data_IF_014783800969
#
_entry.id   IF_014783800969
#
_cell.length_a   1.000
_cell.length_b   1.000
_cell.length_c   1.000
_cell.angle_alpha   90.00
_cell.angle_beta   90.00
_cell.angle_gamma   90.00
#
_symmetry.space_group_name_H-M   'P 1'
#
loop_
_entity.id
_entity.type
_entity.pdbx_description
1 polymer ?
#
# COMPACT_ATOMS: atom_id res chain seq x y z
N UNK A 1 -35.39 -11.59 13.22
CA UNK A 1 -34.79 -10.58 13.42
C UNK A 1 -33.59 -10.14 12.40
N UNK A 2 -33.41 -9.36 12.07
CA UNK A 2 -32.73 -8.84 10.83
C UNK A 2 -32.25 -7.87 11.58
N UNK A 3 -30.90 -8.22 11.99
CA UNK A 3 -30.01 -7.19 13.02
C UNK A 3 -29.79 -5.89 11.84
N UNK A 4 -29.54 -4.71 12.12
CA UNK A 4 -29.40 -3.81 11.39
C UNK A 4 -27.55 -3.67 10.78
N UNK A 5 -27.87 -3.37 9.47
CA UNK A 5 -26.11 -3.15 8.84
C UNK A 5 -25.49 -2.46 9.80
N UNK A 6 -24.15 -2.54 10.19
CA UNK A 6 -23.01 -1.19 11.48
C UNK A 6 -23.26 -0.27 10.47
N UNK A 7 -23.16 1.00 11.27
CA UNK A 7 -23.06 2.33 10.91
C UNK A 7 -22.15 2.38 9.70
N UNK A 8 -21.91 3.24 8.90
CA UNK A 8 -20.74 3.56 7.94
C UNK A 8 -20.12 4.09 9.24
N UNK A 9 -18.82 3.50 8.77
CA UNK A 9 -17.32 3.90 10.19
C UNK A 9 -17.36 5.58 9.51
N UNK A 10 -17.45 6.41 10.36
CA UNK A 10 -17.15 7.75 9.33
C UNK A 10 -16.04 8.15 8.79
N UNK A 11 -15.51 8.73 7.89
CA UNK A 11 -14.07 8.65 7.22
C UNK A 11 -12.64 9.36 7.99
N UNK A 12 -13.09 9.91 9.04
CA UNK A 12 -11.90 10.60 10.44
C UNK A 12 -11.77 8.93 11.27
N UNK A 13 -12.82 8.13 11.77
CA UNK A 13 -12.56 6.83 12.73
C UNK A 13 -11.28 6.24 11.86
N UNK A 14 -11.56 6.01 9.95
CA UNK A 14 -10.27 5.15 9.43
C UNK A 14 -8.80 5.80 9.27
N UNK A 15 -9.28 6.93 9.22
CA UNK A 15 -8.05 7.72 9.38
C UNK A 15 -7.00 7.37 10.63
N UNK A 16 -7.63 7.94 11.58
CA UNK A 16 -7.26 7.39 13.00
C UNK A 16 -6.71 5.95 13.33
N UNK A 17 -7.46 5.12 12.71
CA UNK A 17 -7.53 3.45 12.90
C UNK A 17 -6.00 3.56 12.33
N UNK A 18 -6.11 3.67 11.10
CA UNK A 18 -4.85 3.42 10.24
C UNK A 18 -3.31 4.22 10.73
N UNK A 19 -3.54 5.21 11.15
CA UNK A 19 -2.61 6.09 11.34
C UNK A 19 -1.90 5.42 13.28
N UNK A 20 -2.42 5.16 14.12
CA UNK A 20 -2.45 4.08 15.07
C UNK A 20 -1.62 3.03 14.67
N UNK A 21 -2.06 2.48 13.90
CA UNK A 21 -1.31 0.62 13.40
C UNK A 21 0.07 1.30 12.14
N UNK A 22 0.05 2.14 11.76
CA UNK A 22 1.42 2.74 10.95
C UNK A 22 2.07 3.30 11.97
N UNK A 23 1.60 4.19 12.79
CA UNK A 23 2.57 4.54 14.35
C UNK A 23 3.22 3.23 14.71
N UNK A 24 2.66 2.45 15.22
CA UNK A 24 3.27 1.37 16.11
C UNK A 24 4.44 0.82 15.06
N UNK A 25 4.25 0.85 14.09
CA UNK A 25 5.59 0.62 13.08
C UNK A 25 5.24 -0.99 13.43
N UNK A 26 4.46 -2.04 14.09
CA UNK A 26 4.43 -3.64 14.31
C UNK A 26 3.56 -4.06 12.48
N UNK A 27 4.66 -4.95 11.61
CA UNK A 27 3.92 -5.51 10.64
C UNK A 27 2.99 -6.62 10.80
N UNK A 28 2.43 -7.14 11.73
CA UNK A 28 2.17 -7.97 11.86
C UNK A 28 0.12 -6.97 12.48
N UNK A 29 0.18 -6.17 12.87
CA UNK A 29 -0.90 -5.31 13.50
C UNK A 29 -0.98 -4.65 12.14
N UNK A 30 -0.67 -4.22 10.82
CA UNK A 30 -0.66 -3.70 9.96
C UNK A 30 -1.40 -4.62 8.97
N UNK A 31 -0.88 -5.93 8.98
CA UNK A 31 -1.34 -7.28 8.24
C UNK A 31 -2.90 -7.16 8.63
N UNK A 32 -2.95 -7.74 9.50
CA UNK A 32 -3.83 -7.52 10.68
C UNK A 32 -5.51 -6.68 10.01
N UNK A 33 -4.63 -5.75 10.18
CA UNK A 33 -5.87 -4.42 10.03
C UNK A 33 -6.30 -3.96 8.37
N UNK A 34 -4.89 -4.33 7.40
CA UNK A 34 -5.33 -5.10 5.83
C UNK A 34 -6.03 -5.97 5.85
N UNK A 35 -6.20 -7.17 6.50
CA UNK A 35 -6.86 -8.34 6.53
C UNK A 35 -8.51 -8.33 7.07
N UNK A 36 -8.79 -7.55 7.56
CA UNK A 36 -10.01 -7.31 8.20
C UNK A 36 -10.96 -6.37 7.40
N UNK A 37 -10.05 -5.28 6.47
CA UNK A 37 -10.36 -4.07 5.66
C UNK A 37 -10.91 -4.07 5.01
N UNK A 38 -12.40 -3.78 4.42
CA UNK A 38 -12.80 -3.36 3.05
C UNK A 38 -12.26 -2.75 1.34
N UNK A 39 -11.21 -3.36 1.00
CA UNK A 39 -10.33 -2.72 -0.13
C UNK A 39 -11.15 -1.34 -0.55
N UNK A 40 -12.70 -1.82 -1.00
CA UNK A 40 -12.97 -0.91 -2.31
C UNK A 40 -13.86 0.08 -1.43
N UNK A 41 -14.06 0.21 0.00
CA UNK A 41 -14.83 1.01 1.00
C UNK A 41 -13.59 2.09 1.29
N UNK A 42 -12.40 1.34 1.93
CA UNK A 42 -11.06 2.35 2.33
C UNK A 42 -9.95 2.90 1.04
N UNK A 43 -9.71 2.55 0.44
CA UNK A 43 -9.31 2.79 -1.10
C UNK A 43 -9.87 2.50 -2.41
N UNK A 44 -11.03 2.83 -2.52
CA UNK A 44 -11.77 3.14 -3.97
C UNK A 44 -11.26 3.01 -4.93
N UNK A 45 -10.96 2.47 -6.14
CA UNK A 45 -10.31 2.80 -7.50
C UNK A 45 -11.30 3.69 -8.21
N UNK A 46 -12.58 3.82 -8.07
CA UNK A 46 -13.24 4.56 -8.75
C UNK A 46 -13.89 5.84 -8.08
N UNK A 47 -13.17 6.31 -7.00
CA UNK A 47 -13.86 7.91 -6.01
C UNK A 47 -12.86 7.79 -5.59
N UNK A 48 -13.20 8.52 -3.93
CA UNK A 48 -12.87 9.61 -3.14
C UNK A 48 -13.29 8.09 -1.67
N UNK A 49 -12.01 7.24 -0.84
CA UNK A 49 -11.91 6.51 -0.31
C UNK A 49 -11.97 7.85 1.49
N UNK A 50 -12.30 6.82 2.35
CA UNK A 50 -11.90 7.45 3.50
C UNK A 50 -10.35 7.74 4.06
N UNK A 51 -10.03 7.32 3.41
CA UNK A 51 -8.81 7.59 3.94
C UNK A 51 -7.86 8.85 3.05
N UNK A 52 -7.54 9.81 4.10
CA UNK A 52 -6.36 10.89 3.38
C UNK A 52 -5.27 10.54 2.84
N UNK A 53 -4.87 11.18 1.95
CA UNK A 53 -3.80 11.11 0.70
C UNK A 53 -2.25 11.11 1.46
N UNK A 54 -2.30 11.74 3.14
CA UNK A 54 -1.24 11.45 3.81
C UNK A 54 -1.34 9.99 4.72
N UNK A 55 -2.47 9.13 4.77
CA UNK A 55 -2.70 7.50 5.32
C UNK A 55 -1.63 6.83 4.44
N UNK A 56 -2.82 7.38 2.94
CA UNK A 56 -2.26 6.62 1.71
C UNK A 56 -1.12 6.68 1.50
N UNK A 57 -0.09 7.80 1.35
CA UNK A 57 1.43 7.53 0.91
C UNK A 57 2.22 6.92 1.81
N UNK A 58 1.61 7.13 3.23
CA UNK A 58 2.27 6.06 4.34
C UNK A 58 1.73 4.73 4.46
N UNK A 59 1.04 4.14 3.81
CA UNK A 59 1.36 2.70 3.62
C UNK A 59 1.75 2.44 2.34
N UNK A 60 1.50 3.09 1.41
CA UNK A 60 2.52 3.00 0.02
C UNK A 60 4.05 2.74 0.48
N UNK A 61 4.50 3.96 1.45
CA UNK A 61 6.31 3.39 2.36
C UNK A 61 6.09 2.40 2.95
N UNK A 62 5.06 2.03 4.00
CA UNK A 62 5.04 0.65 4.52
C UNK A 62 5.15 -0.67 3.96
N UNK A 63 4.26 -0.75 2.89
CA UNK A 63 3.90 -1.56 2.47
C UNK A 63 5.42 -1.79 1.51
N UNK A 64 5.97 -1.23 0.92
CA UNK A 64 7.28 -1.16 0.39
C UNK A 64 8.69 -1.98 0.94
N UNK A 65 8.40 -1.65 2.42
CA UNK A 65 9.66 -2.00 3.13
C UNK A 65 9.09 -3.57 3.17
N UNK A 66 7.69 -3.61 3.81
CA UNK A 66 7.40 -5.11 4.38
C UNK A 66 7.54 -5.96 3.53
N UNK A 67 7.65 -5.40 1.76
CA UNK A 67 7.80 -6.48 0.31
C UNK A 67 9.34 -6.75 0.49
N UNK A 68 9.96 -5.30 0.79
CA UNK A 68 11.50 -5.73 0.60
C UNK A 68 12.07 -6.66 1.81
N UNK A 69 11.83 -6.89 2.52
CA UNK A 69 11.66 -7.60 4.10
C UNK A 69 11.05 -9.03 4.33
N UNK A 70 10.31 -8.99 3.23
CA UNK A 70 9.68 -10.87 3.51
C UNK A 70 9.57 -11.27 2.18
N UNK A 71 9.78 -12.31 2.52
CA UNK A 71 10.06 -13.56 1.46
C UNK A 71 9.28 -13.64 0.75
N UNK A 72 9.38 -14.24 -0.95
CA UNK A 72 8.34 -13.94 -1.96
C UNK A 72 7.60 -15.54 -1.85
N UNK A 73 7.57 -16.40 -1.30
CA UNK A 73 7.11 -17.82 -0.85
C UNK A 73 5.78 -17.27 -0.04
N UNK A 74 5.99 -16.39 0.87
CA UNK A 74 4.81 -15.52 2.09
C UNK A 74 4.14 -15.55 1.53
N UNK A 75 2.74 -15.97 2.23
CA UNK A 75 1.27 -15.50 1.55
C UNK A 75 1.04 -13.79 2.36
N UNK A 76 2.15 -13.19 3.18
CA UNK A 76 2.24 -12.13 3.70
C UNK A 76 2.69 -11.25 2.20
N UNK A 77 3.53 -11.45 1.78
CA UNK A 77 4.00 -11.15 0.61
C UNK A 77 2.84 -11.08 -0.61
N UNK A 78 2.45 -11.47 -0.92
CA UNK A 78 1.50 -11.58 -2.07
C UNK A 78 0.26 -9.97 -1.67
N UNK A 79 0.05 -10.66 -0.38
CA UNK A 79 -1.13 -9.55 0.15
C UNK A 79 -0.40 -8.25 0.35
N UNK A 80 0.68 -8.17 0.87
CA UNK A 80 0.96 -6.49 0.99
C UNK A 80 1.38 -6.17 -0.53
N UNK A 81 1.87 -6.54 -1.41
CA UNK A 81 1.99 -6.48 -2.67
C UNK A 81 0.94 -5.64 -3.16
N UNK A 82 -0.46 -6.86 -3.73
CA UNK A 82 -1.44 -6.30 -3.89
C UNK A 82 -2.12 -5.60 -3.12
N UNK A 83 -1.89 -5.06 -1.93
CA UNK A 83 -2.34 -3.69 -1.02
C UNK A 83 -1.18 -2.27 -1.57
N UNK A 84 -0.17 -2.42 -1.89
CA UNK A 84 0.36 -1.84 -2.40
C UNK A 84 0.75 -1.16 -3.88
N UNK A 85 0.08 -2.18 -4.39
CA UNK A 85 -0.58 -1.81 -5.68
C UNK A 85 -1.60 -0.70 -5.92
N UNK A 86 -3.24 -1.58 -5.06
CA UNK A 86 -3.86 -0.53 -4.81
C UNK A 86 -3.67 1.07 -4.36
N UNK A 87 -3.21 0.37 -3.07
CA UNK A 87 -2.45 2.24 -2.40
C UNK A 87 -2.05 3.39 -3.50
N UNK A 88 -1.48 2.67 -4.55
CA UNK A 88 -0.52 2.90 -5.64
C UNK A 88 -1.08 3.53 -6.64
N UNK A 89 -2.62 2.88 -6.70
CA UNK A 89 -3.53 3.74 -7.38
C UNK A 89 -4.51 5.17 -7.16
N UNK A 90 -4.54 4.66 -6.06
CA UNK A 90 -4.98 5.41 -4.98
C UNK A 90 -4.94 6.59 -4.81
N UNK A 91 -3.29 6.87 -4.42
CA UNK A 91 -2.69 7.75 -4.01
C UNK A 91 -2.99 9.32 -5.27
N UNK A 92 -2.90 10.21 -4.61
CA UNK A 92 -3.05 11.64 -5.42
C UNK A 92 -2.23 12.02 -4.74
N UNK A 93 -1.00 12.35 -5.80
CA UNK A 93 0.11 13.23 -5.52
C UNK A 93 0.19 14.75 -5.22
N UNK A 94 -1.23 15.25 -5.64
CA UNK A 94 -1.50 16.76 -6.49
C UNK A 94 -1.95 17.28 -5.38
N UNK A 95 -2.58 16.32 -4.34
CA UNK A 95 -2.59 16.87 -3.31
C UNK A 95 -1.56 18.03 -2.22
N UNK A 96 -1.79 19.10 -1.95
CA UNK A 96 -1.36 20.07 -1.84
C UNK A 96 -0.80 19.59 -0.32
N UNK A 97 -1.74 19.08 0.28
CA UNK A 97 -0.92 18.95 2.12
C UNK A 97 0.24 17.41 2.07
N UNK A 98 0.20 16.97 1.11
CA UNK A 98 1.22 16.02 0.76
C UNK A 98 2.58 16.31 -0.05
N UNK A 99 2.36 17.16 -1.08
CA UNK A 99 2.95 17.10 -2.15
C UNK A 99 4.67 17.28 -1.65
N UNK A 100 4.88 17.77 -0.29
CA UNK A 100 6.14 18.16 -0.11
C UNK A 100 7.16 16.88 0.70
N UNK A 101 6.17 15.92 1.19
CA UNK A 101 6.20 14.52 1.58
C UNK A 101 6.58 13.42 0.17
N UNK A 102 5.48 13.49 -1.02
CA UNK A 102 5.53 12.91 -1.83
C UNK A 102 7.14 12.81 -2.28
N UNK A 103 7.49 14.51 -2.29
CA UNK A 103 8.50 14.27 -3.15
C UNK A 103 10.17 13.67 -2.60
N UNK A 104 9.89 13.26 -1.16
CA UNK A 104 11.24 12.60 -0.31
C UNK A 104 10.36 11.64 -0.48
N UNK A 105 9.87 10.55 0.06
CA UNK A 105 8.54 9.37 0.45
C UNK A 105 9.35 8.23 -1.13
N UNK A 106 8.23 9.07 -2.46
CA UNK A 106 8.35 8.12 -3.44
C UNK A 106 9.61 7.69 -4.36
N UNK A 107 10.40 8.34 -4.29
CA UNK A 107 12.15 8.24 -4.43
C UNK A 107 12.68 6.86 -3.30
N UNK A 108 12.37 7.01 -2.34
CA UNK A 108 12.74 5.95 -1.30
C UNK A 108 12.12 4.63 -1.93
N UNK A 109 10.55 5.27 -2.34
CA UNK A 109 10.37 3.75 -2.44
C UNK A 109 10.11 3.06 -3.74
N UNK A 110 10.38 3.76 -4.56
CA UNK A 110 11.26 3.52 -6.02
C UNK A 110 12.44 2.62 -5.53
N UNK A 111 13.47 2.98 -5.23
CA UNK A 111 14.27 2.43 -4.58
C UNK A 111 14.74 0.88 -4.00
N UNK A 112 13.32 0.85 -3.05
CA UNK A 112 13.01 -0.46 -2.04
C UNK A 112 12.41 -1.16 -3.05
N UNK A 113 11.45 -0.85 -4.06
CA UNK A 113 10.85 -1.66 -5.29
C UNK A 113 12.09 -2.53 -6.12
N UNK A 114 12.73 -1.53 -6.15
CA UNK A 114 14.35 -1.75 -7.78
C UNK A 114 15.37 -3.12 -7.01
N UNK A 115 14.74 -2.65 -5.64
CA UNK A 115 16.19 -3.85 -4.85
C UNK A 115 15.16 -5.11 -4.23
N UNK A 116 14.17 -4.68 -4.41
CA UNK A 116 13.09 -6.01 -4.32
C UNK A 116 13.20 -6.93 -5.50
N UNK A 117 13.08 -5.92 -6.43
CA UNK A 117 12.72 -6.69 -8.08
C UNK A 117 14.26 -7.23 -8.49
N UNK A 118 15.47 -6.77 -8.32
CA UNK A 118 16.39 -7.32 -7.72
C UNK A 118 17.03 -8.53 -7.68
N UNK A 119 16.73 -8.77 -6.32
CA UNK A 119 16.71 -10.31 -5.39
C UNK A 119 15.59 -10.58 -6.08
N UNK A 120 14.14 -10.75 -6.51
CA UNK A 120 13.57 -11.95 -7.10
C UNK A 120 14.13 -12.27 -8.28
N UNK A 121 14.55 -11.62 -9.18
CA UNK A 121 15.58 -12.18 -10.29
C UNK A 121 16.60 -13.11 -9.75
N UNK A 122 17.49 -13.24 -8.91
CA UNK A 122 17.89 -13.96 -8.67
C UNK A 122 17.59 -15.04 -8.00
N UNK A 123 16.27 -15.25 -7.27
CA UNK A 123 15.81 -16.61 -7.20
C UNK A 123 15.48 -17.66 -7.86
N UNK A 124 15.92 -19.13 -7.49
CA UNK A 124 15.31 -19.99 -8.39
C UNK A 124 14.10 -20.25 -8.42
N UNK A 125 13.12 -19.99 -9.61
CA UNK A 125 12.03 -20.34 -9.58
C UNK A 125 10.83 -19.78 -10.41
N UNK A 126 10.45 -19.70 -11.30
CA UNK A 126 9.39 -19.62 -12.24
C UNK A 126 8.50 -18.78 -12.33
N UNK A 127 7.44 -18.87 -10.73
CA UNK A 127 6.47 -18.15 -10.42
C UNK A 127 6.72 -16.29 -10.02
N UNK A 128 7.75 -16.17 -9.66
CA UNK A 128 8.07 -14.86 -9.06
C UNK A 128 8.60 -14.03 -10.65
N UNK A 129 8.49 -14.67 -11.29
CA UNK A 129 8.23 -13.46 -13.33
C UNK A 129 7.08 -12.63 -12.83
N UNK A 130 6.30 -13.07 -12.75
CA UNK A 130 4.67 -12.74 -12.61
C UNK A 130 4.96 -11.11 -11.41
N UNK A 131 5.36 -11.67 -10.18
CA UNK A 131 5.19 -10.65 -9.34
C UNK A 131 6.46 -9.78 -9.54
N UNK A 132 7.66 -9.87 -10.50
CA UNK A 132 8.43 -9.13 -10.88
C UNK A 132 8.21 -7.65 -11.86
N UNK A 133 6.94 -8.46 -12.73
CA UNK A 133 6.19 -7.85 -13.44
C UNK A 133 5.26 -6.77 -12.72
N UNK A 134 4.49 -7.05 -11.90
CA UNK A 134 4.01 -6.65 -11.02
C UNK A 134 4.18 -5.67 -9.96
N UNK A 135 5.76 -5.25 -9.70
CA UNK A 135 6.52 -4.23 -9.23
C UNK A 135 6.93 -3.35 -10.42
N UNK A 136 7.36 -3.89 -11.15
CA UNK A 136 7.24 -2.52 -12.54
C UNK A 136 6.26 -2.18 -12.68
N UNK A 137 4.93 -2.62 -12.93
CA UNK A 137 3.64 -2.19 -13.33
C UNK A 137 3.72 -0.79 -11.90
N UNK A 138 3.78 -0.90 -10.31
CA UNK A 138 3.68 -0.41 -9.76
C UNK A 138 4.99 1.00 -9.71
N UNK A 139 5.57 0.94 -9.88
CA UNK A 139 7.13 1.28 -10.42
C UNK A 139 6.43 2.73 -11.21
N UNK A 140 6.02 1.99 -12.51
CA UNK A 140 5.57 2.66 -13.22
C UNK A 140 4.39 3.62 -12.97
N UNK A 141 3.43 3.16 -12.50
CA UNK A 141 2.27 3.64 -12.05
C UNK A 141 2.64 4.60 -11.13
N UNK A 142 3.73 5.09 -9.80
CA UNK A 142 3.77 5.98 -9.53
C UNK A 142 5.08 6.92 -10.15
N UNK A 143 5.79 6.48 -10.71
CA UNK A 143 6.56 7.21 -11.55
C UNK A 143 6.06 8.22 -12.94
N UNK A 144 4.58 7.90 -13.09
CA UNK A 144 4.29 8.87 -14.02
C UNK A 144 3.42 9.83 -13.37
N UNK A 145 3.17 9.75 -12.05
CA UNK A 145 2.85 10.95 -11.05
C UNK A 145 3.27 11.95 -10.78
N UNK A 146 2.71 13.29 -10.99
CA UNK A 146 3.59 14.88 -10.80
C UNK A 146 3.60 14.91 -9.27
N UNK A 147 5.06 15.17 -9.64
CA UNK A 147 6.07 15.12 -8.18
C UNK A 147 6.06 16.57 -7.58
#
# INVERSE_FOLDING_TARGET
MRTPPPPPSQPEEWDDTYLAVLGSQDPRQLRELLARSNPDIIMPLNGSGPLSQAVVLTLVHRLSSLIGETPPVDDSFKSSLWWLQRASSTLNTNDPLISPYVSRVLPNVQSMLNTTKQRLAILPGGPLMDTARTISDIQDLLSRKPL
#
